data_IF_497547094842
#
_entry.id   IF_497547094842
#
_cell.length_a   1.000
_cell.length_b   1.000
_cell.length_c   1.000
_cell.angle_alpha   90.00
_cell.angle_beta   90.00
_cell.angle_gamma   90.00
#
_symmetry.space_group_name_H-M   'P 1'
#
loop_
_entity.id
_entity.type
_entity.pdbx_description
1 polymer ?
#
# COMPACT_ATOMS: atom_id res chain seq x y z
N UNK A 1 -18.61 -14.75 15.39
CA UNK A 1 -19.07 -13.58 14.63
C UNK A 1 -18.17 -12.99 13.62
N UNK A 2 -18.23 -13.15 12.20
CA UNK A 2 -17.03 -12.26 11.27
C UNK A 2 -16.71 -11.19 11.54
N UNK A 3 -15.40 -10.68 11.29
CA UNK A 3 -14.73 -9.51 11.19
C UNK A 3 -14.97 -8.55 10.31
N UNK A 4 -15.57 -7.70 10.06
CA UNK A 4 -16.36 -6.67 9.12
C UNK A 4 -15.18 -6.19 8.76
N UNK A 5 -13.43 -5.84 9.50
CA UNK A 5 -13.19 -5.61 8.28
C UNK A 5 -12.45 -6.21 6.91
N UNK A 6 -12.60 -7.21 7.39
CA UNK A 6 -12.49 -8.05 6.03
C UNK A 6 -13.06 -7.97 5.20
N UNK A 7 -13.98 -7.49 5.09
CA UNK A 7 -15.39 -7.05 4.22
C UNK A 7 -14.90 -5.93 3.70
N UNK A 8 -14.52 -4.95 4.41
CA UNK A 8 -14.21 -3.34 4.03
C UNK A 8 -13.33 -2.76 3.16
N UNK A 9 -14.07 -2.49 1.86
CA UNK A 9 -13.41 -2.31 0.26
C UNK A 9 -12.01 -1.89 0.33
N UNK A 10 -11.99 -0.92 1.29
CA UNK A 10 -10.84 -0.30 1.59
C UNK A 10 -9.07 -1.15 1.97
N UNK A 11 -9.32 -1.93 2.49
CA UNK A 11 -8.55 -2.28 3.72
C UNK A 11 -8.43 -4.02 2.71
N UNK A 12 -9.63 -4.23 1.79
CA UNK A 12 -9.27 -5.47 1.10
C UNK A 12 -8.29 -4.93 -0.04
N UNK A 13 -7.93 -3.26 -0.47
CA UNK A 13 -7.38 -3.10 -1.58
C UNK A 13 -5.88 -2.64 -0.91
N UNK A 14 -6.31 -2.11 0.79
CA UNK A 14 -4.67 -2.26 0.81
C UNK A 14 -3.75 -3.04 1.25
N UNK A 15 -4.66 -4.31 1.62
CA UNK A 15 -4.28 -5.73 1.70
C UNK A 15 -3.39 -6.46 0.31
N UNK A 16 -4.09 -6.30 -1.07
CA UNK A 16 -3.71 -6.76 -2.13
C UNK A 16 -2.84 -5.48 -2.51
N UNK A 17 -2.50 -4.47 -2.15
CA UNK A 17 -1.16 -3.46 -2.52
C UNK A 17 -0.05 -4.23 -1.72
N UNK A 18 -0.52 -4.23 -0.31
CA UNK A 18 0.42 -5.22 0.60
C UNK A 18 1.46 -6.27 0.07
N UNK A 19 0.45 -7.07 -0.91
CA UNK A 19 0.43 -8.66 -1.06
C UNK A 19 1.26 -8.50 -2.67
N UNK A 20 1.08 -7.88 -3.27
CA UNK A 20 1.51 -7.13 -4.48
C UNK A 20 2.80 -7.27 -4.55
N UNK A 21 3.33 -6.02 -3.71
CA UNK A 21 4.81 -5.55 -3.76
C UNK A 21 5.35 -6.45 -3.11
N UNK A 22 5.33 -7.29 -2.31
CA UNK A 22 5.78 -8.65 -1.63
C UNK A 22 6.13 -9.16 -2.68
N UNK A 23 5.16 -9.66 -3.63
CA UNK A 23 5.65 -10.76 -4.93
C UNK A 23 6.64 -9.72 -5.53
N UNK A 24 6.81 -8.67 -5.99
CA UNK A 24 7.53 -7.58 -6.97
C UNK A 24 9.00 -7.22 -6.05
N UNK A 25 8.49 -7.38 -4.53
CA UNK A 25 9.93 -6.99 -3.87
C UNK A 25 10.96 -8.15 -3.96
N UNK A 26 10.78 -9.71 -4.43
CA UNK A 26 11.44 -10.41 -4.44
C UNK A 26 12.63 -9.88 -5.85
N UNK A 27 11.68 -9.45 -6.91
CA UNK A 27 12.76 -8.98 -7.97
C UNK A 27 13.55 -7.69 -7.92
N UNK A 28 13.07 -6.68 -7.04
CA UNK A 28 13.71 -5.51 -7.32
C UNK A 28 14.61 -5.91 -5.58
N UNK A 29 14.86 -6.55 -4.77
CA UNK A 29 15.52 -6.95 -3.84
C UNK A 29 16.51 -7.62 -4.40
N UNK A 30 16.87 -8.51 -5.65
CA UNK A 30 17.95 -8.96 -6.26
C UNK A 30 19.29 -8.26 -5.80
N UNK A 31 19.26 -6.44 -6.46
CA UNK A 31 19.88 -5.61 -6.60
C UNK A 31 19.86 -4.90 -5.36
N UNK A 32 21.46 -4.92 -4.74
CA UNK A 32 21.44 -3.79 -3.54
C UNK A 32 21.08 -2.70 -3.28
N UNK A 33 20.53 -2.22 -4.60
CA UNK A 33 20.69 -0.69 -4.63
C UNK A 33 19.05 -0.86 -4.61
N UNK A 34 18.18 -1.50 -4.69
CA UNK A 34 16.48 -2.08 -4.41
C UNK A 34 16.71 -2.29 -3.12
N UNK A 35 17.37 -2.33 -1.84
CA UNK A 35 17.25 -2.76 -1.02
C UNK A 35 16.39 -1.64 -0.03
N UNK A 36 17.06 -0.83 0.07
CA UNK A 36 16.32 0.47 0.47
C UNK A 36 14.76 1.09 -0.08
N UNK A 37 14.56 1.02 -1.04
CA UNK A 37 13.60 0.77 -1.66
C UNK A 37 12.17 -0.53 -1.03
N UNK A 38 12.93 -1.84 -0.94
CA UNK A 38 11.91 -2.65 -0.40
C UNK A 38 11.58 -2.08 1.09
N UNK A 39 12.72 -1.73 1.67
CA UNK A 39 12.08 -1.60 3.23
C UNK A 39 11.41 -0.26 2.80
N UNK A 40 11.69 0.94 2.29
CA UNK A 40 10.56 1.91 2.51
C UNK A 40 8.87 1.71 1.79
N UNK A 41 9.33 0.52 1.05
CA UNK A 41 7.97 0.79 0.52
C UNK A 41 7.35 -0.44 1.94
N UNK A 42 7.66 -1.63 2.05
CA UNK A 42 7.07 -2.43 2.73
C UNK A 42 6.64 -1.64 4.20
N UNK A 43 7.24 -0.70 4.74
CA UNK A 43 6.88 -0.11 5.71
C UNK A 43 6.08 1.00 5.52
N UNK A 44 6.13 1.69 4.10
CA UNK A 44 4.55 2.51 3.85
C UNK A 44 3.26 1.40 3.57
N UNK A 45 3.13 0.89 3.14
CA UNK A 45 1.81 -0.08 2.92
C UNK A 45 1.96 -1.12 4.11
N UNK A 46 2.46 -1.64 5.03
CA UNK A 46 2.19 -1.82 6.23
C UNK A 46 1.42 -0.73 6.88
N UNK A 47 1.75 0.69 6.86
CA UNK A 47 1.24 1.87 7.52
C UNK A 47 -0.24 1.88 6.84
N UNK A 48 -0.34 1.53 6.07
CA UNK A 48 -1.58 2.05 5.26
C UNK A 48 -2.36 0.79 5.57
N UNK A 49 -2.30 -0.94 5.80
CA UNK A 49 -2.97 -1.42 6.35
C UNK A 49 -3.61 -1.39 8.25
N UNK A 50 -2.54 -0.78 8.41
CA UNK A 50 -2.46 -0.77 10.04
C UNK A 50 -3.27 0.51 10.13
N UNK A 51 -3.40 2.09 9.59
CA UNK A 51 -3.70 2.95 9.70
C UNK A 51 -5.29 2.49 9.52
N UNK A 52 -5.89 1.97 8.62
CA UNK A 52 -7.36 1.63 8.24
C UNK A 52 -7.62 0.24 9.73
N UNK A 53 -6.75 -0.50 10.03
CA UNK A 53 -7.28 -1.32 11.08
C UNK A 53 -7.57 -0.89 12.32
N UNK A 54 -6.37 0.40 12.59
CA UNK A 54 -6.69 1.00 13.96
C UNK A 54 -7.76 1.96 13.86
N UNK A 55 -8.22 2.63 12.88
CA UNK A 55 -9.53 3.46 12.57
C UNK A 55 -10.75 2.58 12.88
N UNK A 56 -10.52 1.01 11.52
CA UNK A 56 -11.89 0.36 12.24
C UNK A 56 -12.08 -0.04 13.47
N UNK A 57 -11.13 -0.12 14.18
CA UNK A 57 -10.92 -1.06 15.22
C UNK A 57 -11.56 0.12 16.41
N UNK A 58 -11.59 0.94 15.91
CA UNK A 58 -12.17 2.37 17.21
C UNK A 58 -13.80 2.95 16.30
N UNK A 59 -14.35 1.73 15.55
CA UNK A 59 -15.94 1.56 15.44
C UNK A 59 -16.16 3.22 14.57
N UNK A 60 -15.30 3.17 13.59
CA UNK A 60 -15.84 3.86 12.85
C UNK A 60 -16.32 5.96 13.10
N UNK A 61 -15.25 6.04 14.75
CA UNK A 61 -15.48 6.87 15.34
C UNK A 61 -14.57 8.53 14.49
N UNK A 62 -14.95 9.26 15.24
CA UNK A 62 -14.23 10.75 15.49
C UNK A 62 -13.03 10.73 14.62
N UNK A 63 -11.62 9.42 15.04
CA UNK A 63 -10.88 9.59 14.57
C UNK A 63 -10.60 9.11 13.62
N UNK A 64 -11.51 8.05 12.48
CA UNK A 64 -11.50 7.28 11.49
C UNK A 64 -10.69 8.41 10.39
N UNK A 65 -11.15 9.56 10.05
CA UNK A 65 -10.96 10.57 8.71
C UNK A 65 -9.55 10.46 9.43
N UNK A 66 -9.40 10.92 10.54
CA UNK A 66 -7.36 10.59 10.45
C UNK A 66 -6.79 9.77 10.31
N UNK A 67 -7.13 8.66 10.32
CA UNK A 67 -6.27 7.36 9.96
C UNK A 67 -6.31 7.13 8.96
N UNK A 68 -7.49 7.38 8.13
CA UNK A 68 -7.68 7.16 6.86
C UNK A 68 -6.56 8.20 5.67
N UNK A 69 -7.07 9.55 6.60
CA UNK A 69 -5.70 10.62 6.04
C UNK A 69 -4.29 10.04 6.21
N UNK A 70 -3.83 9.64 7.24
CA UNK A 70 -2.63 9.27 6.86
C UNK A 70 -2.22 8.09 6.36
N UNK A 71 -3.46 6.72 5.98
CA UNK A 71 -3.03 5.44 5.32
C UNK A 71 -3.29 6.23 3.68
N UNK A 72 -3.82 7.42 3.46
CA UNK A 72 -4.34 8.14 2.12
C UNK A 72 -2.50 8.32 1.57
N UNK A 73 -1.98 9.42 2.76
CA UNK A 73 -0.53 9.72 2.40
C UNK A 73 0.22 9.03 2.28
N UNK A 74 0.24 7.76 2.56
CA UNK A 74 1.65 6.71 2.77
C UNK A 74 0.95 6.28 1.49
N UNK A 75 0.02 5.66 1.26
CA UNK A 75 -0.27 5.15 -0.02
C UNK A 75 -0.08 6.03 -1.38
N UNK A 76 -0.01 7.45 -1.32
CA UNK A 76 0.65 7.95 -2.42
C UNK A 76 2.08 8.33 -2.30
N UNK A 77 2.92 7.97 -1.53
CA UNK A 77 4.50 7.74 -1.21
C UNK A 77 4.54 6.58 -2.06
N UNK A 78 3.79 5.80 -1.41
CA UNK A 78 3.74 4.24 -1.94
C UNK A 78 4.05 3.84 -3.98
N UNK A 79 2.72 4.84 -4.29
CA UNK A 79 2.38 5.47 -5.52
C UNK A 79 4.06 5.72 -5.81
N UNK A 80 4.39 6.86 -5.98
CA UNK A 80 4.96 7.70 -6.40
C UNK A 80 6.62 6.04 -6.15
N UNK A 81 6.59 5.71 -4.91
CA UNK A 81 7.81 4.77 -4.84
C UNK A 81 8.33 3.59 -6.40
N UNK A 82 6.67 3.19 -6.34
CA UNK A 82 6.85 2.39 -7.81
C UNK A 82 7.00 2.92 -8.88
N UNK A 83 7.43 4.28 -9.44
CA UNK A 83 8.32 4.99 -10.17
C UNK A 83 9.59 4.68 -10.20
N UNK A 84 10.03 4.99 -9.37
CA UNK A 84 11.40 4.68 -8.60
C UNK A 84 12.24 3.26 -8.82
N UNK A 85 11.11 2.39 -8.83
CA UNK A 85 11.84 1.32 -9.22
C UNK A 85 12.26 0.93 -10.58
N UNK A 86 11.85 2.23 -11.49
CA UNK A 86 11.87 1.71 -12.72
C UNK A 86 12.75 1.04 -13.71
N UNK A 87 14.54 1.08 -12.80
CA UNK A 87 15.55 0.16 -13.39
C UNK A 87 15.40 -1.10 -13.09
N UNK A 88 14.62 -1.31 -11.60
CA UNK A 88 14.57 -3.13 -11.73
C UNK A 88 13.33 -3.75 -11.78
N UNK A 89 12.05 -2.96 -11.84
CA UNK A 89 11.04 -3.45 -12.42
C UNK A 89 10.52 -2.87 -13.89
N UNK A 90 9.43 -4.07 -14.44
CA UNK A 90 9.11 -3.50 -15.76
C UNK A 90 8.02 -2.77 -15.93
N UNK A 91 8.19 -1.64 -16.56
CA UNK A 91 7.55 -0.52 -17.14
C UNK A 91 5.71 -1.50 -17.51
N UNK A 92 5.87 -2.12 -17.45
CA UNK A 92 4.20 -2.76 -17.34
C UNK A 92 3.57 -2.98 -16.43
N UNK A 93 4.65 -3.98 -15.18
CA UNK A 93 4.04 -3.85 -13.56
C UNK A 93 4.07 -2.61 -12.99
N UNK A 94 4.95 -1.47 -13.21
CA UNK A 94 4.73 -0.43 -12.48
C UNK A 94 3.34 0.50 -12.96
N UNK A 95 3.45 0.22 -14.51
CA UNK A 95 1.98 1.19 -14.98
C UNK A 95 0.43 0.67 -14.37
N UNK A 96 0.77 -1.73 -14.02
CA UNK A 96 -0.64 -1.83 -13.69
C UNK A 96 -0.64 -1.44 -11.93
N UNK A 97 0.74 -1.59 -11.30
CA UNK A 97 0.47 -1.42 -9.95
C UNK A 97 0.02 0.23 -9.59
N UNK A 98 0.61 0.98 -10.14
CA UNK A 98 0.10 2.29 -10.34
C UNK A 98 -1.21 2.51 -10.70
N UNK A 99 -2.18 1.78 -11.76
CA UNK A 99 -3.23 2.06 -12.40
C UNK A 99 -4.34 1.40 -10.68
N UNK A 100 -3.54 0.21 -10.45
CA UNK A 100 -4.98 -0.18 -9.29
C UNK A 100 -4.97 0.90 -7.65
N UNK A 101 -3.93 1.51 -8.07
CA UNK A 101 -3.38 2.60 -6.70
C UNK A 101 -4.59 3.72 -6.67
N UNK A 102 -4.30 4.40 -7.83
CA UNK A 102 -4.98 5.53 -8.52
C UNK A 102 -6.49 5.36 -8.28
N UNK A 103 -7.27 4.16 -9.28
CA UNK A 103 -8.51 3.84 -9.40
C UNK A 103 -9.06 3.99 -8.14
N UNK A 104 -8.39 2.94 -6.68
CA UNK A 104 -8.97 2.69 -5.51
C UNK A 104 -8.79 3.30 -4.07
N UNK A 105 -7.92 3.96 -4.66
CA UNK A 105 -7.42 5.12 -3.32
C UNK A 105 -7.69 6.18 -3.17
N UNK A 106 -7.65 6.57 -4.46
CA UNK A 106 -7.89 7.99 -5.11
C UNK A 106 -6.78 9.24 -5.03
N UNK A 107 -5.87 8.42 -4.86
CA UNK A 107 -4.56 8.80 -4.53
C UNK A 107 -3.59 9.22 -6.18
#
# INVERSE_FOLDING_TARGET
>A
MTDRLDDFGIYKLASQLFDDFWADSEIVGRDYRGHELVKQQTRSLDSVCANIEEGFGRGFNKEMPQHLKIARGEARESKGRYRRMKFLLSEETINKRRHLWTRSLAV
#
